data_IF_773790294062
#
_entry.id   IF_773790294062
#
_cell.length_a   1.000
_cell.length_b   1.000
_cell.length_c   1.000
_cell.angle_alpha   90.00
_cell.angle_beta   90.00
_cell.angle_gamma   90.00
#
_symmetry.space_group_name_H-M   'P 1'
#
loop_
_entity.id
_entity.type
_entity.pdbx_description
1 polymer ?
#
# COMPACT_ATOMS: atom_id res chain seq x y z
N UNK A 1 22.46 43.07 8.85
CA UNK A 1 22.92 41.70 8.19
C UNK A 1 22.89 40.36 8.73
N UNK A 2 23.17 40.36 10.35
CA UNK A 2 22.98 39.44 11.00
C UNK A 2 21.45 38.34 10.70
N UNK A 3 20.64 39.61 11.14
CA UNK A 3 19.11 38.58 10.49
C UNK A 3 18.52 37.84 9.77
N UNK A 4 18.93 38.19 8.46
CA UNK A 4 18.47 37.82 7.09
C UNK A 4 19.20 36.62 7.01
N UNK A 5 20.52 36.12 7.51
CA UNK A 5 21.06 34.57 7.06
C UNK A 5 19.84 33.41 8.46
N UNK A 6 19.97 34.29 9.57
CA UNK A 6 18.89 32.92 10.14
C UNK A 6 17.85 32.74 9.29
N UNK A 7 16.81 34.07 9.02
CA UNK A 7 15.84 33.24 8.55
C UNK A 7 15.43 32.52 7.12
N UNK A 8 16.61 32.52 6.16
CA UNK A 8 17.21 31.88 5.26
C UNK A 8 17.40 30.63 5.52
N UNK A 9 17.87 30.20 6.18
CA UNK A 9 18.28 28.81 6.81
C UNK A 9 17.67 27.94 7.41
N UNK A 10 16.49 28.93 8.21
CA UNK A 10 15.61 27.91 8.37
C UNK A 10 14.33 27.83 7.39
N UNK A 11 13.88 29.00 6.28
CA UNK A 11 12.99 28.24 5.78
C UNK A 11 13.72 27.16 4.56
N UNK A 12 15.02 27.05 4.70
CA UNK A 12 15.47 25.67 3.54
C UNK A 12 15.26 24.79 4.45
N UNK A 13 15.46 24.70 5.71
CA UNK A 13 15.05 23.55 6.56
C UNK A 13 13.80 22.84 6.17
N UNK A 14 12.72 23.67 5.89
CA UNK A 14 10.97 23.29 6.10
C UNK A 14 11.19 22.86 4.77
N UNK A 15 11.73 23.02 3.24
CA UNK A 15 11.90 22.87 2.22
C UNK A 15 11.83 21.09 2.11
N UNK A 16 13.10 20.61 2.76
CA UNK A 16 13.74 19.31 2.57
C UNK A 16 12.81 18.63 2.76
N UNK A 17 11.78 18.58 4.04
CA UNK A 17 10.78 17.77 4.60
C UNK A 17 9.84 17.01 3.86
N UNK A 18 9.42 17.99 2.77
CA UNK A 18 7.90 17.88 1.97
C UNK A 18 8.64 17.18 1.18
N UNK A 19 9.92 17.11 0.02
CA UNK A 19 10.43 16.50 -0.94
C UNK A 19 10.10 14.75 -0.77
N UNK A 20 10.62 14.49 0.62
CA UNK A 20 10.94 13.13 0.43
C UNK A 20 9.61 12.31 0.94
N UNK A 21 8.32 12.93 1.67
CA UNK A 21 7.14 12.54 1.96
C UNK A 21 6.81 11.81 0.41
N UNK A 22 6.40 12.64 -0.82
CA UNK A 22 5.50 12.38 -1.88
C UNK A 22 6.62 11.53 -2.89
N UNK A 23 7.80 11.46 -2.46
CA UNK A 23 8.68 10.54 -3.67
C UNK A 23 8.13 9.00 -2.50
N UNK A 24 8.24 9.08 -1.10
CA UNK A 24 7.72 7.85 -0.53
C UNK A 24 6.21 7.22 -1.01
N UNK A 25 5.21 8.63 -0.78
CA UNK A 25 3.94 7.79 -1.25
C UNK A 25 3.88 6.97 -2.63
N UNK A 26 4.33 7.32 -3.66
CA UNK A 26 4.47 6.57 -4.74
C UNK A 26 5.62 5.44 -4.67
N UNK A 27 6.50 5.50 -4.62
CA UNK A 27 6.96 4.16 -4.03
C UNK A 27 5.88 3.51 -2.83
N UNK A 28 5.37 3.66 -2.19
CA UNK A 28 4.36 3.25 -1.23
C UNK A 28 3.43 2.29 -2.12
N UNK A 29 2.66 3.08 -2.88
CA UNK A 29 1.62 2.71 -3.18
C UNK A 29 1.75 1.40 -4.63
N UNK A 30 2.71 1.60 -5.53
CA UNK A 30 3.22 0.89 -6.40
C UNK A 30 3.64 -0.50 -5.70
N UNK A 31 4.33 -0.25 -4.86
CA UNK A 31 4.38 -1.67 -3.64
C UNK A 31 2.98 -2.13 -3.35
N UNK A 32 1.93 -1.73 -2.97
CA UNK A 32 0.79 -2.07 -2.30
C UNK A 32 0.00 -3.01 -3.53
N UNK A 33 0.32 -1.94 -4.44
CA UNK A 33 -0.72 -2.57 -6.29
C UNK A 33 0.15 -3.64 -6.06
N UNK A 34 1.36 -4.12 -6.25
CA UNK A 34 2.48 -5.12 -6.83
C UNK A 34 1.69 -6.16 -5.46
N UNK A 35 1.83 -5.92 -4.67
CA UNK A 35 1.52 -7.31 -2.99
C UNK A 35 -0.44 -7.20 -3.30
N UNK A 36 -1.13 -6.34 -3.71
CA UNK A 36 -2.33 -6.88 -4.21
C UNK A 36 -2.66 -7.69 -5.27
N UNK A 37 -1.73 -7.41 -6.58
CA UNK A 37 -1.94 -8.20 -8.04
C UNK A 37 -1.29 -10.05 -7.29
N UNK A 38 -0.08 -9.58 -6.67
CA UNK A 38 0.34 -11.21 -6.07
C UNK A 38 -0.75 -11.73 -5.71
N UNK A 39 -1.25 -11.31 -4.44
CA UNK A 39 -2.38 -12.03 -3.70
C UNK A 39 -3.58 -12.61 -4.51
N UNK A 40 -4.07 -11.78 -5.38
CA UNK A 40 -4.79 -11.90 -6.24
C UNK A 40 -4.71 -12.93 -7.41
N UNK A 41 -3.41 -12.78 -7.55
CA UNK A 41 -2.95 -14.18 -8.86
C UNK A 41 -3.09 -15.60 -7.82
N UNK A 42 -2.15 -15.38 -6.67
CA UNK A 42 -1.70 -16.87 -5.58
C UNK A 42 -3.61 -17.19 -5.34
N UNK A 43 -4.83 -16.04 -5.17
CA UNK A 43 -6.04 -16.67 -4.64
C UNK A 43 -6.65 -17.42 -6.20
N UNK A 44 -6.35 -16.99 -6.89
CA UNK A 44 -6.93 -17.20 -8.36
C UNK A 44 -6.43 -19.11 -8.59
N UNK A 45 -4.77 -18.97 -8.16
CA UNK A 45 -4.17 -20.21 -8.69
C UNK A 45 -4.61 -21.46 -7.87
N UNK A 46 -5.00 -20.78 -6.10
CA UNK A 46 -5.59 -22.28 -5.27
C UNK A 46 -6.63 -21.88 -5.24
N UNK A 47 -7.49 -21.40 -6.02
CA UNK A 47 -9.01 -21.14 -5.40
C UNK A 47 -9.76 -21.49 -6.79
N UNK A 48 -10.06 -22.56 -7.61
CA UNK A 48 -11.09 -22.69 -8.65
C UNK A 48 -12.12 -21.97 -8.79
N UNK A 49 -12.08 -20.76 -9.35
CA UNK A 49 -12.84 -19.75 -9.56
C UNK A 49 -13.43 -19.57 -10.73
N UNK A 50 -14.80 -19.61 -11.02
CA UNK A 50 -15.26 -19.23 -12.37
C UNK A 50 -14.50 -18.16 -12.79
N UNK A 51 -13.79 -17.87 -13.92
CA UNK A 51 -13.10 -16.94 -14.47
C UNK A 51 -14.26 -15.78 -15.34
N UNK A 52 -13.53 -14.81 -14.68
CA UNK A 52 -14.14 -13.54 -15.59
C UNK A 52 -13.20 -12.48 -15.90
N UNK A 53 -13.29 -11.36 -17.04
CA UNK A 53 -12.98 -10.56 -17.40
C UNK A 53 -11.69 -10.54 -16.59
N UNK A 54 -11.35 -10.15 -15.95
CA UNK A 54 -9.86 -9.51 -15.25
C UNK A 54 -10.11 -10.23 -14.16
N UNK A 55 -8.96 -10.64 -13.84
CA UNK A 55 -8.09 -11.18 -12.48
C UNK A 55 -8.98 -10.41 -11.12
N UNK A 56 -8.89 -9.65 -10.96
CA UNK A 56 -9.20 -8.61 -9.56
C UNK A 56 -10.32 -8.84 -9.41
N UNK A 57 -11.31 -8.51 -10.81
CA UNK A 57 -13.05 -8.67 -10.66
C UNK A 57 -13.61 -10.37 -10.72
N UNK A 58 -12.79 -11.21 -11.15
CA UNK A 58 -12.80 -12.72 -11.04
C UNK A 58 -12.83 -13.30 -9.25
N UNK A 59 -11.56 -12.51 -9.19
CA UNK A 59 -11.56 -12.65 -7.61
C UNK A 59 -12.43 -12.18 -6.57
N UNK A 60 -12.94 -10.65 -6.66
CA UNK A 60 -13.89 -10.55 -6.01
C UNK A 60 -15.37 -11.11 -6.01
N UNK A 61 -15.66 -11.95 -7.16
CA UNK A 61 -16.66 -12.39 -7.55
C UNK A 61 -17.15 -13.96 -6.57
N UNK A 62 -15.76 -13.97 -6.71
CA UNK A 62 -15.27 -15.26 -5.55
C UNK A 62 -14.47 -15.31 -4.46
N UNK A 63 -15.66 -15.27 -3.46
CA UNK A 63 -15.55 -15.42 -1.78
C UNK A 63 -14.71 -15.75 -1.40
N UNK A 64 -14.31 -17.07 -2.09
CA UNK A 64 -13.06 -18.02 -1.54
C UNK A 64 -11.46 -17.42 -1.87
N UNK A 65 -11.75 -16.54 -3.13
CA UNK A 65 -10.56 -15.61 -3.40
C UNK A 65 -10.60 -14.54 -2.92
N UNK A 66 -11.91 -13.94 -2.05
CA UNK A 66 -11.56 -12.62 -2.21
C UNK A 66 -10.91 -12.47 -0.32
N UNK A 67 -11.40 -13.94 0.26
CA UNK A 67 -10.57 -14.31 1.45
C UNK A 67 -9.45 -14.50 1.61
N UNK A 68 -9.03 -15.20 0.79
CA UNK A 68 -7.51 -15.31 0.33
C UNK A 68 -6.93 -14.38 0.20
N UNK A 69 -7.25 -12.99 -0.76
CA UNK A 69 -6.45 -12.38 -1.04
C UNK A 69 -6.90 -11.13 0.55
N UNK A 70 -7.62 -11.04 1.00
CA UNK A 70 -7.63 -9.95 2.38
C UNK A 70 -6.33 -10.97 3.65
N UNK A 71 -6.28 -12.27 3.55
CA UNK A 71 -5.68 -13.05 4.45
C UNK A 71 -4.29 -12.42 3.96
N UNK A 72 -4.11 -12.98 2.59
CA UNK A 72 -2.91 -11.95 2.07
C UNK A 72 -1.81 -10.85 2.27
N UNK A 73 -3.42 -10.48 1.67
CA UNK A 73 -2.58 -8.43 2.50
C UNK A 73 -2.52 -8.54 3.45
N UNK A 74 -3.43 -8.53 4.32
CA UNK A 74 -3.23 -8.50 5.93
C UNK A 74 -1.67 -9.12 6.38
N UNK A 75 -1.09 -10.23 5.70
CA UNK A 75 -0.05 -10.58 5.93
C UNK A 75 1.15 -9.98 5.33
N UNK A 76 1.42 -9.43 3.64
CA UNK A 76 1.98 -8.49 3.05
C UNK A 76 2.12 -7.11 3.94
N UNK A 77 1.22 -6.45 4.18
CA UNK A 77 1.24 -5.06 4.82
C UNK A 77 1.71 -5.01 6.21
N UNK A 78 1.65 -6.47 7.06
CA UNK A 78 2.49 -6.08 7.99
C UNK A 78 3.91 -6.32 7.93
N UNK A 79 4.49 -6.57 7.01
CA UNK A 79 5.82 -6.48 6.40
C UNK A 79 6.69 -5.64 6.37
N UNK A 80 7.82 -5.55 7.33
CA UNK A 80 8.88 -3.88 7.35
C UNK A 80 8.58 -3.52 6.27
N UNK A 81 8.44 -3.31 4.87
CA UNK A 81 8.28 -2.92 4.00
C UNK A 81 7.55 -1.89 3.99
N UNK A 82 6.61 -1.92 4.52
CA UNK A 82 5.02 -1.09 4.44
C UNK A 82 4.99 -0.47 6.11
N UNK A 83 5.72 -0.47 6.89
CA UNK A 83 6.38 0.45 8.32
C UNK A 83 6.56 1.78 7.86
N UNK A 84 6.71 2.16 6.98
CA UNK A 84 6.70 3.85 6.74
C UNK A 84 5.52 4.23 5.77
N UNK A 85 5.07 3.23 5.24
CA UNK A 85 3.94 3.68 4.37
C UNK A 85 2.12 3.81 5.44
N UNK A 86 1.93 4.70 5.49
CA UNK A 86 0.98 4.86 6.09
C UNK A 86 -0.62 4.71 5.54
N UNK A 87 -0.25 4.72 3.82
CA UNK A 87 -1.69 4.12 3.23
C UNK A 87 -1.43 2.63 3.86
N UNK A 88 -0.68 1.97 3.60
CA UNK A 88 -0.66 0.10 4.42
C UNK A 88 -0.99 0.20 5.18
N UNK A 89 -0.81 1.26 6.30
CA UNK A 89 -1.24 0.59 7.85
C UNK A 89 -2.60 0.87 7.83
N UNK A 90 -3.30 2.03 7.13
CA UNK A 90 -4.78 2.27 6.92
C UNK A 90 -5.50 1.35 6.35
N UNK A 91 -4.82 0.81 4.90
CA UNK A 91 -5.52 -0.14 4.18
C UNK A 91 -5.63 -1.72 5.40
N UNK A 92 -4.46 -1.97 6.16
CA UNK A 92 -4.02 -3.31 6.71
C UNK A 92 -5.10 -3.09 8.06
N UNK A 93 -5.02 -2.01 8.68
CA UNK A 93 -6.95 -1.65 9.58
C UNK A 93 -8.12 -1.44 9.13
N UNK A 94 -8.17 -1.46 7.73
CA UNK A 94 -9.52 -1.05 7.42
C UNK A 94 -9.62 -3.23 7.13
N UNK A 95 -8.93 -3.81 6.40
CA UNK A 95 -8.77 -5.56 6.23
C UNK A 95 -8.89 -5.76 7.69
N UNK A 96 -8.27 -5.35 8.65
CA UNK A 96 -8.67 -6.60 9.86
C UNK A 96 -9.94 -6.19 10.38
N UNK A 97 -10.41 -5.35 10.40
CA UNK A 97 -11.96 -4.86 10.77
C UNK A 97 -13.41 -5.44 9.53
N UNK A 98 -13.15 -5.94 8.43
CA UNK A 98 -14.02 -6.75 7.99
C UNK A 98 -13.56 -7.95 7.17
N UNK A 99 -12.11 -8.71 7.53
CA UNK A 99 -11.70 -9.12 6.81
C UNK A 99 -12.34 -10.71 7.61
#
# INVERSE_FOLDING_TARGET
>A
MRNHIVFLVLLQLFATQFGFAAINFAGCNKKMAASTTQCISEGLSVVYCTWNETPAKTCRKCKKCETFKTQCLIKELKQSQFDQCPQAQTLLRSLQRFG
#
